data_IF_284870485999
#
_entry.id   IF_284870485999
#
_cell.length_a   1.000
_cell.length_b   1.000
_cell.length_c   1.000
_cell.angle_alpha   90.00
_cell.angle_beta   90.00
_cell.angle_gamma   90.00
#
_symmetry.space_group_name_H-M   'P 1'
#
loop_
_entity.id
_entity.type
_entity.pdbx_description
1 polymer ?
#
# COMPACT_ATOMS: atom_id res chain seq x y z
N UNK A 1 -45.69 16.09 -50.63
CA UNK A 1 -45.09 14.79 -50.21
C UNK A 1 -43.63 15.13 -49.80
N UNK A 2 -43.89 14.69 -48.62
CA UNK A 2 -41.96 15.00 -47.93
C UNK A 2 -41.34 13.94 -48.35
N UNK A 3 -40.13 14.54 -48.16
CA UNK A 3 -39.03 13.35 -48.75
C UNK A 3 -37.64 13.89 -48.08
N UNK A 4 -37.62 14.18 -46.12
CA UNK A 4 -36.25 14.29 -45.90
C UNK A 4 -35.26 13.56 -46.01
N UNK A 5 -34.13 13.98 -46.56
CA UNK A 5 -32.90 13.49 -46.98
C UNK A 5 -32.08 13.53 -45.65
N UNK A 6 -32.00 12.83 -44.76
CA UNK A 6 -30.94 12.90 -43.54
C UNK A 6 -30.20 12.43 -43.96
N UNK A 7 -28.86 13.28 -44.39
CA UNK A 7 -27.29 12.76 -43.99
C UNK A 7 -26.80 12.41 -42.37
N UNK A 8 -26.59 11.14 -42.46
CA UNK A 8 -26.61 10.11 -41.72
C UNK A 8 -24.89 10.82 -41.32
N UNK A 9 -24.76 11.49 -40.40
CA UNK A 9 -23.52 11.68 -39.75
C UNK A 9 -23.11 10.74 -39.31
N UNK A 10 -22.74 9.68 -39.44
CA UNK A 10 -21.76 8.61 -38.85
C UNK A 10 -20.61 8.68 -37.25
N UNK A 11 -21.52 9.17 -36.37
CA UNK A 11 -20.45 9.11 -34.91
C UNK A 11 -19.47 7.97 -35.06
N UNK A 12 -18.11 8.00 -35.43
CA UNK A 12 -16.68 7.59 -35.35
C UNK A 12 -16.96 7.30 -33.64
N UNK A 13 -17.27 6.75 -33.24
CA UNK A 13 -17.22 6.70 -31.47
C UNK A 13 -15.67 5.99 -31.95
N UNK A 14 -15.45 7.33 -31.44
CA UNK A 14 -13.31 7.32 -30.93
C UNK A 14 -13.80 6.91 -29.11
N UNK A 15 -13.61 5.38 -29.21
CA UNK A 15 -13.47 5.08 -27.80
C UNK A 15 -11.74 5.68 -27.76
N UNK A 16 -11.46 6.70 -26.95
CA UNK A 16 -10.46 6.61 -26.07
C UNK A 16 -9.68 5.67 -25.53
N UNK A 17 -8.55 5.33 -25.77
CA UNK A 17 -7.90 4.08 -25.12
C UNK A 17 -8.04 4.52 -23.56
N UNK A 18 -8.69 2.83 -23.12
CA UNK A 18 -8.81 2.96 -21.82
C UNK A 18 -7.56 3.07 -20.96
N UNK A 19 -6.67 4.28 -20.24
CA UNK A 19 -5.36 4.41 -19.32
C UNK A 19 -5.37 2.82 -19.01
N UNK A 20 -5.95 2.02 -18.44
CA UNK A 20 -5.66 0.85 -17.73
C UNK A 20 -5.22 -0.19 -19.21
N UNK A 21 -5.41 0.25 -20.78
CA UNK A 21 -4.95 -0.62 -21.68
C UNK A 21 -2.99 -0.64 -22.26
N UNK A 22 -2.68 0.60 -21.91
CA UNK A 22 -1.01 0.70 -21.39
C UNK A 22 -0.34 -0.25 -20.79
N UNK A 23 0.08 -0.73 -21.48
CA UNK A 23 1.15 -1.86 -20.53
C UNK A 23 1.97 -0.97 -20.72
N UNK A 24 2.06 -0.89 -18.88
CA UNK A 24 3.31 -0.11 -17.97
C UNK A 24 4.65 -0.95 -18.09
N UNK A 25 5.39 -0.14 -18.70
CA UNK A 25 7.00 -0.48 -19.59
C UNK A 25 7.74 -0.98 -18.07
N UNK A 26 7.79 -0.21 -17.13
CA UNK A 26 8.36 -0.27 -16.03
C UNK A 26 7.29 -0.75 -14.99
N UNK A 27 8.43 -2.36 -14.22
CA UNK A 27 7.86 -2.84 -12.83
C UNK A 27 8.60 -2.62 -11.71
N UNK A 28 8.20 -2.43 -10.54
CA UNK A 28 8.67 -2.13 -9.34
C UNK A 28 8.10 -3.97 -8.76
N UNK A 29 9.40 -4.37 -8.34
CA UNK A 29 9.05 -5.92 -7.73
C UNK A 29 9.39 -6.00 -6.24
N UNK A 30 8.60 -5.95 -5.22
CA UNK A 30 8.74 -6.00 -3.85
C UNK A 30 9.23 -7.33 -3.17
N UNK A 31 10.15 -7.78 -2.45
CA UNK A 31 10.57 -8.92 -2.22
C UNK A 31 10.57 -9.33 -0.97
N UNK A 32 9.66 -10.02 -0.20
CA UNK A 32 9.57 -10.16 1.23
C UNK A 32 9.72 -11.70 1.72
N UNK A 33 10.33 -11.80 2.68
CA UNK A 33 10.24 -13.47 3.04
C UNK A 33 8.61 -12.97 4.35
N UNK A 34 8.35 -12.46 4.32
CA UNK A 34 6.72 -11.91 5.28
C UNK A 34 5.53 -12.69 4.21
N UNK A 35 5.07 -13.68 4.18
CA UNK A 35 4.11 -14.58 3.96
C UNK A 35 2.63 -13.69 4.12
N UNK A 36 2.72 -13.26 5.00
CA UNK A 36 1.59 -12.01 6.40
C UNK A 36 1.56 -10.60 5.28
N UNK A 37 2.43 -10.29 5.04
CA UNK A 37 2.68 -9.17 4.51
C UNK A 37 1.98 -9.01 2.97
N UNK A 38 2.24 -10.03 2.54
CA UNK A 38 2.16 -10.43 0.38
C UNK A 38 0.70 -10.76 0.67
N UNK A 39 0.19 -11.30 1.88
CA UNK A 39 -1.50 -12.27 1.67
C UNK A 39 -1.95 -10.92 2.38
N UNK A 40 -1.67 -9.69 2.87
CA UNK A 40 -2.41 -8.98 3.49
C UNK A 40 -2.73 -7.83 2.35
N UNK A 41 -1.62 -7.45 1.95
CA UNK A 41 -1.51 -6.75 0.75
C UNK A 41 -2.30 -6.67 -0.37
N UNK A 42 -1.98 -8.31 -0.78
CA UNK A 42 -2.90 -8.17 -2.16
C UNK A 42 -3.93 -8.82 -2.16
N UNK A 43 -4.91 -9.35 -0.73
CA UNK A 43 -6.03 -10.12 -0.46
C UNK A 43 -6.30 -9.80 0.49
N UNK A 44 -6.12 -9.68 1.51
CA UNK A 44 -6.97 -9.13 3.06
C UNK A 44 -7.59 -8.03 3.10
N UNK A 45 -6.91 -6.70 2.21
CA UNK A 45 -7.31 -5.41 2.42
C UNK A 45 -8.75 -5.60 1.21
N UNK A 46 -8.76 -6.34 0.30
CA UNK A 46 -9.37 -6.43 -0.49
C UNK A 46 -11.39 -6.18 0.10
N UNK A 47 -10.98 -7.09 1.46
CA UNK A 47 -12.46 -6.78 2.65
C UNK A 47 -12.23 -5.88 3.31
N UNK A 48 -11.65 -5.16 3.24
CA UNK A 48 -11.28 -4.20 4.54
C UNK A 48 -12.38 -2.88 4.11
N UNK A 49 -13.26 -2.46 5.22
CA UNK A 49 -14.45 -1.44 4.73
C UNK A 49 -13.39 -0.30 5.51
N UNK A 50 -13.70 0.59 4.41
CA UNK A 50 -13.78 2.24 4.94
C UNK A 50 -15.33 3.06 5.31
N UNK A 51 -15.02 3.23 6.57
CA UNK A 51 -16.06 3.25 7.34
C UNK A 51 -16.00 5.36 7.70
N UNK A 52 -16.86 6.20 7.16
CA UNK A 52 -16.62 7.44 7.57
C UNK A 52 -16.60 7.61 9.47
N UNK A 53 -15.27 8.38 9.82
CA UNK A 53 -15.44 8.11 11.14
C UNK A 53 -16.85 8.84 11.96
N UNK A 54 -17.37 8.35 12.62
CA UNK A 54 -18.82 9.06 12.82
C UNK A 54 -19.00 9.18 14.12
N UNK A 55 -17.67 10.06 14.61
CA UNK A 55 -17.24 10.60 15.79
C UNK A 55 -16.78 12.08 15.77
N UNK A 56 -16.19 12.80 16.62
CA UNK A 56 -15.14 13.74 16.26
C UNK A 56 -14.29 13.40 17.07
N UNK A 57 -14.30 12.66 18.12
CA UNK A 57 -13.15 11.67 18.60
C UNK A 57 -12.48 11.34 17.53
N UNK A 58 -13.18 10.74 16.77
CA UNK A 58 -12.58 9.58 15.61
C UNK A 58 -12.23 10.52 14.37
N UNK A 59 -12.66 11.14 14.28
CA UNK A 59 -12.21 12.18 12.84
C UNK A 59 -10.52 12.69 13.72
N UNK A 60 -10.74 13.25 14.58
CA UNK A 60 -9.04 13.60 15.36
C UNK A 60 -8.12 12.50 15.12
N UNK A 61 -8.33 11.36 14.73
CA UNK A 61 -7.64 9.98 14.90
C UNK A 61 -7.42 9.45 13.42
N UNK A 62 -8.00 10.57 12.46
CA UNK A 62 -7.93 10.34 11.27
C UNK A 62 -8.76 9.11 10.25
N UNK A 63 -7.96 8.97 8.81
CA UNK A 63 -8.70 7.63 8.01
C UNK A 63 -8.32 6.40 9.00
N UNK A 64 -7.51 6.07 9.71
CA UNK A 64 -7.01 5.03 10.37
C UNK A 64 -8.15 4.27 11.18
N UNK A 65 -8.77 5.11 11.65
CA UNK A 65 -9.83 4.82 12.75
C UNK A 65 -11.06 4.46 12.23
N UNK A 66 -10.86 4.74 10.77
CA UNK A 66 -12.37 4.14 9.90
C UNK A 66 -12.08 3.18 9.16
N UNK A 67 -10.42 2.32 9.09
CA UNK A 67 -10.66 1.40 8.66
C UNK A 67 -11.03 -0.10 9.39
N UNK A 68 -11.92 -1.37 8.91
CA UNK A 68 -12.44 -2.36 9.73
C UNK A 68 -12.08 -3.33 8.67
N UNK A 69 -12.16 -4.30 9.19
CA UNK A 69 -11.96 -5.78 8.90
C UNK A 69 -13.18 -6.00 8.24
N UNK A 70 -13.40 -7.29 7.56
CA UNK A 70 -14.58 -8.01 6.86
C UNK A 70 -15.68 -8.46 8.22
N UNK A 71 -15.28 -8.61 9.11
CA UNK A 71 -16.19 -8.82 10.10
C UNK A 71 -16.72 -7.72 10.85
N UNK A 72 -16.23 -6.15 10.37
CA UNK A 72 -16.13 -5.05 11.17
C UNK A 72 -15.55 -4.90 12.26
N UNK A 73 -14.94 -5.67 12.17
CA UNK A 73 -13.91 -5.49 13.36
C UNK A 73 -12.80 -4.83 13.62
N UNK A 74 -11.87 -3.55 14.76
CA UNK A 74 -10.89 -3.04 14.50
C UNK A 74 -9.52 -3.71 13.62
N UNK A 75 -8.71 -3.27 12.85
CA UNK A 75 -7.67 -4.27 11.78
C UNK A 75 -7.00 -3.53 12.74
N UNK A 76 -5.32 -4.44 12.97
CA UNK A 76 -4.21 -4.34 13.31
C UNK A 76 -3.44 -3.39 12.81
N UNK A 77 -2.36 -2.21 13.12
CA UNK A 77 -1.93 -1.14 12.18
C UNK A 77 -2.25 -0.57 11.56
N UNK A 78 -3.37 -0.22 11.79
CA UNK A 78 -4.09 0.12 10.47
C UNK A 78 -3.41 1.94 9.75
N UNK A 79 -2.96 2.41 10.72
CA UNK A 79 -2.02 3.23 10.53
C UNK A 79 -0.89 2.69 9.32
N UNK A 80 0.15 2.27 9.47
CA UNK A 80 0.72 1.54 8.65
C UNK A 80 0.37 1.21 7.59
N UNK A 81 -0.20 0.00 7.84
CA UNK A 81 -1.29 0.17 6.38
C UNK A 81 -1.89 1.20 5.42
N UNK A 82 -2.58 1.83 5.99
CA UNK A 82 -2.41 3.07 5.25
C UNK A 82 -2.08 3.53 4.45
N UNK A 83 -0.47 4.14 5.33
CA UNK A 83 0.57 4.26 4.83
C UNK A 83 1.08 3.92 3.42
N UNK A 84 1.34 2.60 3.81
CA UNK A 84 1.81 1.67 2.28
C UNK A 84 1.22 1.75 1.24
N UNK A 85 -0.32 1.80 1.51
CA UNK A 85 -1.06 1.74 0.67
C UNK A 85 -0.94 3.10 -0.66
N UNK A 86 -1.18 4.02 0.54
CA UNK A 86 -0.94 5.54 0.09
C UNK A 86 0.29 5.13 -0.74
N UNK A 87 1.30 4.77 -0.10
CA UNK A 87 2.70 5.19 -1.34
C UNK A 87 2.75 3.87 -2.37
N UNK A 88 2.31 2.97 -2.46
CA UNK A 88 2.23 1.68 -3.32
C UNK A 88 1.38 2.85 -4.71
N UNK A 89 0.00 3.37 -4.00
CA UNK A 89 -1.25 3.46 -5.13
C UNK A 89 0.06 4.98 -6.15
N UNK A 90 0.49 6.07 -4.69
CA UNK A 90 1.41 7.01 -5.91
C UNK A 90 2.43 6.27 -6.46
N UNK A 91 3.08 5.18 -6.03
CA UNK A 91 4.52 4.78 -7.13
C UNK A 91 3.32 4.43 -8.55
N UNK A 92 2.46 3.81 -8.30
CA UNK A 92 1.09 3.17 -9.75
C UNK A 92 0.95 4.29 -10.05
N UNK A 93 0.01 5.15 -9.67
CA UNK A 93 -0.64 6.23 -10.36
C UNK A 93 0.62 7.60 -11.15
N UNK A 94 1.69 7.90 -10.27
CA UNK A 94 2.48 9.01 -10.50
C UNK A 94 3.88 8.18 -11.44
N UNK A 95 4.01 7.34 -10.88
CA UNK A 95 5.04 6.67 -11.55
C UNK A 95 5.08 5.95 -13.06
N UNK A 96 3.46 5.24 -13.20
CA UNK A 96 3.43 4.85 -14.19
C UNK A 96 3.77 2.92 -14.68
N UNK A 97 3.81 2.75 -13.26
CA UNK A 97 4.77 1.44 -12.95
C UNK A 97 3.65 0.73 -12.37
N UNK A 98 4.05 -1.22 -12.72
CA UNK A 98 3.42 -1.92 -12.35
C UNK A 98 3.59 -2.36 -11.14
N UNK A 99 3.34 -2.86 -9.81
CA UNK A 99 3.97 -3.13 -8.73
C UNK A 99 3.77 -4.69 -8.40
N UNK A 100 4.44 -5.38 -7.94
CA UNK A 100 4.15 -6.73 -7.87
C UNK A 100 4.73 -7.15 -6.97
N UNK A 101 3.85 -8.31 -6.11
CA UNK A 101 4.59 -8.77 -4.67
C UNK A 101 5.21 -10.31 -4.50
N UNK A 102 6.51 -10.52 -4.70
CA UNK A 102 6.49 -11.83 -4.17
C UNK A 102 7.11 -12.11 -2.92
N UNK A 103 6.47 -13.52 -2.20
CA UNK A 103 7.10 -14.09 -1.00
C UNK A 103 8.39 -15.11 -1.72
N UNK A 104 9.56 -14.91 -0.81
CA UNK A 104 10.71 -16.00 -1.05
C UNK A 104 10.83 -16.68 0.59
N UNK A 105 11.67 -17.39 0.53
CA UNK A 105 12.48 -17.75 1.73
C UNK A 105 12.95 -17.00 2.53
N UNK A 106 13.33 -17.25 3.73
CA UNK A 106 13.87 -16.18 4.63
C UNK A 106 15.85 -16.42 3.91
N UNK A 107 15.98 -17.58 3.79
CA UNK A 107 17.77 -17.66 3.23
C UNK A 107 17.98 -16.73 1.72
N UNK A 108 16.66 -16.43 0.92
CA UNK A 108 16.85 -15.86 -0.25
C UNK A 108 16.67 -14.48 -0.03
N UNK A 109 16.36 -13.86 1.26
CA UNK A 109 16.52 -12.91 1.68
C UNK A 109 17.22 -12.02 2.68
N UNK A 110 18.59 -12.95 2.94
CA UNK A 110 19.77 -12.31 4.25
C UNK A 110 20.06 -11.90 4.40
N UNK A 111 20.58 -10.75 3.08
CA UNK A 111 20.93 -9.44 3.94
C UNK A 111 20.00 -8.33 4.05
N UNK A 112 18.54 -8.13 3.62
CA UNK A 112 17.36 -7.17 4.06
C UNK A 112 17.16 -8.28 5.66
N UNK A 113 17.62 -9.27 6.18
CA UNK A 113 17.37 -9.78 7.25
C UNK A 113 18.63 -9.49 8.37
N UNK A 114 19.23 -9.53 7.78
CA UNK A 114 20.88 -9.10 8.54
C UNK A 114 20.73 -7.74 8.90
N UNK A 115 20.38 -7.03 8.29
CA UNK A 115 20.47 -5.41 7.93
C UNK A 115 18.91 -4.78 8.75
N UNK A 116 17.65 -5.77 8.83
CA UNK A 116 16.47 -5.21 9.60
C UNK A 116 17.39 -5.93 11.28
N UNK A 117 18.18 -6.96 11.56
CA UNK A 117 18.61 -7.28 12.93
C UNK A 117 19.70 -5.97 13.16
N UNK A 118 20.59 -5.55 12.46
CA UNK A 118 21.61 -4.96 13.06
C UNK A 118 20.87 -3.33 12.90
N UNK A 119 19.81 -3.22 12.92
CA UNK A 119 18.66 -1.89 13.58
C UNK A 119 18.19 -2.38 14.70
N UNK A 120 18.13 -3.72 15.10
CA UNK A 120 17.38 -3.81 16.16
C UNK A 120 18.00 -2.87 17.46
N UNK A 121 17.66 -1.67 17.81
CA UNK A 121 18.33 -1.54 19.50
C UNK A 121 18.64 -2.82 20.61
N UNK A 122 19.88 -3.21 20.41
CA UNK A 122 20.52 -4.24 21.60
C UNK A 122 20.02 -4.13 22.91
N UNK A 123 19.02 -5.03 23.27
CA UNK A 123 17.99 -4.82 24.73
C UNK A 123 18.80 -5.22 25.52
N UNK A 124 20.07 -4.13 26.38
CA UNK A 124 20.79 -4.63 26.96
C UNK A 124 21.94 -3.70 27.83
N UNK A 125 22.27 -2.76 26.60
CA UNK A 125 23.36 -1.84 26.97
C UNK A 125 22.62 -0.35 28.03
N UNK A 126 22.41 -0.99 29.36
CA UNK A 126 22.67 0.10 30.32
C UNK A 126 23.72 0.99 30.10
N UNK A 127 23.45 2.41 30.45
CA UNK A 127 24.30 3.20 30.09
C UNK A 127 25.76 3.13 30.90
N UNK A 128 25.91 2.62 31.21
CA UNK A 128 27.69 2.70 31.72
C UNK A 128 28.44 3.77 31.00
N UNK A 129 28.24 5.00 31.87
CA UNK A 129 28.70 5.84 31.37
C UNK A 129 28.56 7.71 32.18
N UNK A 130 29.36 7.16 33.45
CA UNK A 130 29.39 8.47 34.27
C UNK A 130 30.90 7.72 35.18
N UNK A 131 31.93 7.90 34.23
CA UNK A 131 32.99 8.05 34.75
C UNK A 131 32.62 9.12 36.28
N UNK A 132 33.74 8.86 37.21
CA UNK A 132 34.15 9.15 38.45
C UNK A 132 35.72 9.39 37.56
N UNK A 133 35.97 10.38 37.97
CA UNK A 133 37.42 10.80 37.58
C UNK A 133 37.92 10.63 39.26
N UNK A 134 39.64 10.11 39.40
CA UNK A 134 40.13 10.08 40.78
C UNK A 134 40.01 11.55 41.05
N UNK A 135 40.16 11.55 42.27
CA UNK A 135 40.99 12.37 43.12
C UNK A 135 41.32 12.19 44.26
#
# INVERSE_FOLDING_TARGET
GRLEDEGERRQVKSTAPDPRDETLDTRVIFVTDSHHLVQSACHDQEQWKFGLPRSKKARAKGIESAVRDHKDGPVKNPAEWTRLWVAVSRIEALAGVEVLWYVVPKGQNEDANRLALSAMPVKGKKAEGKGKEPM
#
